data_IF_438685193343
#
_entry.id   IF_438685193343
#
_cell.length_a   1.000
_cell.length_b   1.000
_cell.length_c   1.000
_cell.angle_alpha   90.00
_cell.angle_beta   90.00
_cell.angle_gamma   90.00
#
_symmetry.space_group_name_H-M   'P 1'
#
loop_
_entity.id
_entity.type
_entity.pdbx_description
1 polymer ?
#
# COMPACT_ATOMS: atom_id res chain seq x y z
N UNK A 1 -4.03 9.37 -5.58
CA UNK A 1 -4.71 10.24 -4.43
C UNK A 1 -4.58 9.11 -3.58
N UNK A 2 -4.98 9.96 -2.33
CA UNK A 2 -4.87 9.81 -1.01
C UNK A 2 -6.45 9.20 -0.10
N UNK A 3 -7.16 9.72 -0.76
CA UNK A 3 -8.39 9.44 -0.07
C UNK A 3 -9.27 9.36 -1.02
N UNK A 4 -10.10 8.48 -0.91
CA UNK A 4 -11.38 7.47 -1.28
C UNK A 4 -12.61 8.85 -2.52
N UNK A 5 -11.99 9.87 -2.18
CA UNK A 5 -12.72 10.86 -3.31
C UNK A 5 -14.03 11.44 -2.94
N UNK A 6 -14.98 11.06 -4.37
CA UNK A 6 -16.73 10.92 -3.80
C UNK A 6 -17.37 9.84 -2.86
N UNK A 7 -16.38 8.41 -2.45
CA UNK A 7 -17.10 7.40 -2.47
C UNK A 7 -17.25 7.53 -0.48
N UNK A 8 -16.14 8.88 -0.19
CA UNK A 8 -16.66 9.69 1.21
C UNK A 8 -15.38 9.03 1.86
N UNK A 9 -15.15 9.92 3.00
CA UNK A 9 -13.94 9.19 4.20
C UNK A 9 -14.32 8.34 4.90
N UNK A 10 -15.25 7.15 5.20
CA UNK A 10 -15.35 5.97 5.14
C UNK A 10 -14.83 4.52 4.55
N UNK A 11 -14.31 5.40 3.47
CA UNK A 11 -13.41 4.30 2.58
C UNK A 11 -12.18 5.26 2.69
N UNK A 12 -11.84 6.22 3.43
CA UNK A 12 -10.54 6.41 3.22
C UNK A 12 -9.34 5.55 3.99
N UNK A 13 -8.01 5.33 3.21
CA UNK A 13 -7.33 4.28 3.97
C UNK A 13 -6.86 5.00 5.81
N UNK A 14 -6.52 3.92 6.21
CA UNK A 14 -5.97 4.64 7.82
C UNK A 14 -4.39 4.44 7.61
N UNK A 15 -4.09 6.31 7.11
CA UNK A 15 -2.36 6.30 7.07
C UNK A 15 -1.48 5.92 7.94
N UNK A 16 -0.02 5.75 8.45
CA UNK A 16 0.80 5.90 9.18
C UNK A 16 1.80 6.64 8.46
N UNK A 17 1.70 7.41 9.38
CA UNK A 17 2.71 8.85 9.44
C UNK A 17 3.88 8.24 10.00
N UNK A 18 4.26 7.67 11.14
CA UNK A 18 5.46 7.48 12.07
C UNK A 18 6.70 6.93 11.33
N UNK A 19 7.83 7.07 12.03
CA UNK A 19 8.90 5.92 11.44
C UNK A 19 8.69 4.78 12.14
N UNK A 20 8.73 3.62 11.51
CA UNK A 20 8.32 2.40 12.66
C UNK A 20 10.44 2.00 13.01
N UNK A 21 11.14 3.00 12.20
CA UNK A 21 13.04 2.88 12.74
C UNK A 21 13.12 3.13 13.90
N UNK A 22 11.97 4.20 14.42
CA UNK A 22 12.33 5.36 15.90
C UNK A 22 11.97 4.34 17.12
N UNK A 23 12.49 4.51 18.13
CA UNK A 23 12.93 4.13 18.89
C UNK A 23 11.45 4.15 20.32
N UNK A 24 10.92 5.39 19.63
CA UNK A 24 9.96 5.99 20.50
C UNK A 24 8.81 5.51 19.93
N UNK A 25 8.81 5.25 17.95
CA UNK A 25 7.57 4.70 17.10
C UNK A 25 6.56 4.14 18.18
N UNK A 26 5.43 5.11 18.53
CA UNK A 26 4.24 4.05 18.78
C UNK A 26 3.16 5.13 17.86
N UNK A 27 1.84 4.08 17.58
CA UNK A 27 0.37 4.54 17.12
C UNK A 27 -0.08 5.63 18.03
N UNK A 28 0.11 6.74 17.11
CA UNK A 28 -0.03 8.20 18.06
C UNK A 28 -1.71 8.28 18.47
N UNK A 29 -2.30 7.35 16.91
CA UNK A 29 -3.87 7.28 16.98
C UNK A 29 -4.41 5.99 17.83
N UNK A 30 -3.48 4.86 18.62
CA UNK A 30 -3.91 3.56 19.04
C UNK A 30 -3.39 3.93 20.98
N UNK A 31 -2.45 4.74 21.38
CA UNK A 31 -2.04 5.14 22.32
C UNK A 31 -3.33 5.42 23.29
N UNK A 32 -3.82 4.49 23.94
CA UNK A 32 -5.20 4.39 24.41
C UNK A 32 -4.51 5.19 26.19
N UNK A 33 -4.86 6.36 26.07
CA UNK A 33 -4.36 7.43 27.01
C UNK A 33 -4.65 6.13 28.59
N UNK A 34 -3.79 6.45 29.21
CA UNK A 34 -3.55 5.93 30.58
C UNK A 34 -5.04 5.89 31.29
N UNK A 35 -5.22 4.31 31.62
CA UNK A 35 -6.57 4.30 32.48
C UNK A 35 -8.17 4.38 30.78
N UNK A 36 -7.76 4.13 30.17
CA UNK A 36 -8.36 3.89 28.90
C UNK A 36 -8.31 2.36 28.62
N UNK A 37 -9.46 1.41 28.93
CA UNK A 37 -9.40 0.25 28.15
C UNK A 37 -10.44 -0.33 27.51
N UNK A 38 -10.52 -1.00 26.72
CA UNK A 38 -11.47 -1.48 25.76
C UNK A 38 -12.74 -1.67 25.99
N UNK A 39 -12.86 -2.01 27.75
CA UNK A 39 -14.57 -2.22 28.24
C UNK A 39 -14.70 -0.23 28.41
N UNK A 40 -13.86 0.75 28.69
CA UNK A 40 -14.27 1.91 28.72
C UNK A 40 -14.50 2.36 27.58
N UNK A 41 -13.69 2.34 25.97
CA UNK A 41 -14.28 2.21 24.95
C UNK A 41 -15.63 2.56 24.39
N UNK A 42 -15.22 1.03 24.85
CA UNK A 42 -17.03 1.07 24.40
C UNK A 42 -18.41 0.85 25.71
N UNK A 43 -17.87 1.41 26.49
CA UNK A 43 -19.11 2.10 27.27
C UNK A 43 -19.45 3.58 27.04
N UNK A 44 -17.99 4.47 26.74
CA UNK A 44 -18.17 5.86 26.46
C UNK A 44 -18.93 5.42 24.44
N UNK A 45 -18.28 4.74 23.90
CA UNK A 45 -18.95 4.76 22.47
C UNK A 45 -20.81 4.79 23.02
N UNK A 46 -20.59 3.65 23.96
CA UNK A 46 -22.66 3.53 24.16
C UNK A 46 -23.35 4.43 24.66
N UNK A 47 -22.23 5.58 25.59
CA UNK A 47 -22.71 6.44 25.60
C UNK A 47 -23.18 7.69 24.88
N UNK A 48 -21.79 7.99 24.13
CA UNK A 48 -22.20 8.76 22.86
C UNK A 48 -23.07 8.35 21.64
N UNK A 49 -23.41 7.30 21.87
CA UNK A 49 -24.24 6.98 20.75
C UNK A 49 -25.94 7.39 21.01
N UNK A 50 -26.10 7.01 22.64
CA UNK A 50 -26.99 7.47 23.05
C UNK A 50 -27.42 8.84 23.47
N UNK A 51 -26.70 9.48 23.42
CA UNK A 51 -26.46 11.10 23.71
C UNK A 51 -27.06 11.65 21.94
N UNK A 52 -26.48 11.00 20.87
CA UNK A 52 -26.33 11.16 19.80
C UNK A 52 -27.78 10.80 19.16
N UNK A 53 -28.84 9.53 19.60
CA UNK A 53 -30.15 9.26 19.75
C UNK A 53 -30.76 10.66 19.78
N UNK A 54 -30.44 11.30 20.63
CA UNK A 54 -31.57 12.54 21.23
C UNK A 54 -31.24 13.44 20.53
N UNK A 55 -30.44 13.63 19.53
CA UNK A 55 -30.26 14.65 18.81
C UNK A 55 -30.66 14.55 16.93
N UNK A 56 -32.04 14.34 16.89
CA UNK A 56 -32.67 14.46 15.63
C UNK A 56 -32.56 15.74 14.62
N UNK A 57 -31.73 16.05 14.82
CA UNK A 57 -31.24 17.55 13.55
C UNK A 57 -30.82 16.74 12.55
N UNK A 58 -31.11 17.67 11.09
CA UNK A 58 -30.17 16.92 9.71
C UNK A 58 -28.53 17.08 9.96
N UNK A 59 -27.93 16.46 10.32
CA UNK A 59 -26.54 16.79 10.83
C UNK A 59 -25.96 16.66 9.07
N UNK A 60 -25.17 17.65 8.96
CA UNK A 60 -24.38 17.69 7.89
C UNK A 60 -23.33 16.51 7.55
N UNK A 61 -23.05 16.75 6.53
CA UNK A 61 -22.21 15.47 6.11
C UNK A 61 -21.11 14.93 6.56
N UNK A 62 -20.63 16.34 7.51
CA UNK A 62 -19.01 16.11 7.76
C UNK A 62 -19.08 15.59 9.28
N UNK A 63 -20.40 15.23 10.23
CA UNK A 63 -20.72 14.32 11.41
C UNK A 63 -20.42 13.25 11.02
N UNK A 64 -21.19 12.82 9.94
CA UNK A 64 -21.44 11.42 9.76
C UNK A 64 -20.04 10.83 9.19
N UNK A 65 -19.05 11.15 8.34
CA UNK A 65 -17.56 11.02 8.24
C UNK A 65 -17.20 11.05 9.00
N UNK A 66 -17.41 11.61 10.88
CA UNK A 66 -16.32 11.61 11.48
C UNK A 66 -16.80 10.20 12.88
N UNK A 67 -18.08 9.88 12.15
CA UNK A 67 -18.74 8.59 13.09
C UNK A 67 -18.21 7.76 12.40
N UNK A 68 -17.86 7.49 10.96
CA UNK A 68 -17.72 6.25 9.99
C UNK A 68 -16.06 5.90 10.40
N UNK A 69 -15.23 6.92 10.31
CA UNK A 69 -13.87 6.89 10.63
C UNK A 69 -13.86 6.59 12.01
N UNK A 70 -14.45 6.77 12.87
CA UNK A 70 -14.69 6.43 14.51
C UNK A 70 -15.05 4.73 14.51
N UNK A 71 -15.36 4.58 13.70
CA UNK A 71 -16.28 3.69 13.86
C UNK A 71 -15.39 1.99 13.48
N UNK A 72 -14.52 2.56 12.52
CA UNK A 72 -13.45 1.67 11.82
C UNK A 72 -12.38 1.89 13.07
N UNK A 73 -12.15 3.06 13.27
CA UNK A 73 -10.70 2.97 13.99
C UNK A 73 -11.24 2.00 15.50
N UNK A 74 -12.51 2.30 15.89
CA UNK A 74 -12.98 1.42 17.44
C UNK A 74 -12.60 0.05 16.79
N UNK A 75 -13.17 -0.51 15.54
CA UNK A 75 -13.28 -1.84 15.41
C UNK A 75 -11.39 -2.10 15.11
N UNK A 76 -10.75 -1.64 14.84
CA UNK A 76 -9.36 -1.62 14.70
C UNK A 76 -8.97 -1.83 16.08
N UNK A 77 -9.31 -0.57 17.29
CA UNK A 77 -8.55 -0.89 18.35
C UNK A 77 -9.28 -1.51 19.29
N UNK A 78 -10.19 -2.35 18.77
CA UNK A 78 -10.57 -3.53 19.76
C UNK A 78 -10.45 -4.84 19.24
N UNK A 79 -9.45 -5.17 18.31
CA UNK A 79 -9.23 -6.23 17.36
C UNK A 79 -7.70 -6.16 18.10
N UNK A 80 -7.45 -6.63 19.22
CA UNK A 80 -6.22 -6.27 20.00
C UNK A 80 -4.96 -6.66 19.26
N UNK A 81 -5.20 -7.64 18.17
CA UNK A 81 -4.13 -8.25 17.30
C UNK A 81 -3.61 -7.08 16.20
N UNK A 82 -4.70 -6.70 15.74
CA UNK A 82 -3.99 -4.95 14.85
C UNK A 82 -3.60 -4.41 16.23
N UNK A 83 -3.58 -4.13 16.99
CA UNK A 83 -2.82 -2.98 17.81
C UNK A 83 -1.36 -3.57 17.95
N UNK A 84 -1.17 -5.15 18.24
CA UNK A 84 -0.30 -5.68 18.48
C UNK A 84 0.79 -5.92 17.32
N UNK A 85 0.40 -5.72 16.07
CA UNK A 85 1.04 -5.80 14.56
C UNK A 85 1.71 -4.89 14.69
N UNK A 86 1.17 -3.25 15.65
CA UNK A 86 1.66 -2.03 15.80
C UNK A 86 3.12 -1.92 16.33
N UNK A 87 3.01 -3.07 17.62
CA UNK A 87 4.09 -3.26 18.30
C UNK A 87 5.94 -3.82 17.44
N UNK A 88 5.83 -3.40 16.91
CA UNK A 88 7.43 -3.98 15.91
C UNK A 88 8.61 -4.07 17.17
N UNK A 89 8.30 -3.66 18.04
CA UNK A 89 9.45 -3.94 19.31
C UNK A 89 9.28 -5.67 19.72
N UNK A 90 8.51 -5.97 19.62
CA UNK A 90 8.07 -7.40 19.94
C UNK A 90 8.68 -8.33 18.85
N UNK A 91 9.45 -8.06 17.53
CA UNK A 91 10.04 -8.22 17.04
C UNK A 91 11.27 -8.76 17.31
N UNK A 92 12.11 -9.82 17.18
CA UNK A 92 13.57 -9.84 17.40
C UNK A 92 14.51 -8.88 17.34
N UNK A 93 15.79 -8.49 17.43
CA UNK A 93 17.02 -7.94 16.50
C UNK A 93 17.38 -8.23 15.24
N UNK A 94 17.16 -9.69 15.74
CA UNK A 94 17.85 -10.16 14.37
C UNK A 94 16.64 -9.82 13.03
N UNK A 95 15.52 -10.36 13.52
CA UNK A 95 14.80 -9.94 12.54
C UNK A 95 14.54 -8.50 12.16
N UNK A 96 14.53 -7.86 12.77
CA UNK A 96 14.73 -6.53 12.05
C UNK A 96 15.77 -5.96 11.90
N UNK A 97 17.19 -6.30 11.93
CA UNK A 97 18.18 -6.30 11.35
C UNK A 97 18.15 -6.62 9.46
N UNK A 98 17.80 -8.04 9.67
CA UNK A 98 17.36 -8.70 8.13
C UNK A 98 16.67 -7.92 7.17
N UNK A 99 15.48 -6.98 7.41
CA UNK A 99 14.87 -6.15 7.06
C UNK A 99 15.58 -4.68 6.72
N UNK A 100 16.64 -4.53 7.46
CA UNK A 100 17.37 -3.07 7.84
C UNK A 100 16.52 -2.44 8.61
N UNK A 101 17.65 -1.65 9.50
CA UNK A 101 17.28 -0.66 10.24
C UNK A 101 17.15 0.69 9.45
N UNK A 102 16.15 0.89 8.57
CA UNK A 102 15.56 2.22 8.24
C UNK A 102 14.37 2.01 7.80
N UNK A 103 14.01 2.97 7.47
CA UNK A 103 12.51 3.36 7.45
C UNK A 103 12.04 2.53 6.53
N UNK A 104 12.16 2.05 5.19
CA UNK A 104 11.89 1.61 4.34
C UNK A 104 11.74 -0.44 4.74
N UNK A 105 13.11 -0.97 5.01
CA UNK A 105 13.02 -2.24 6.06
C UNK A 105 12.06 -2.11 6.84
N UNK A 106 11.98 -1.25 8.14
CA UNK A 106 10.75 -1.92 9.32
C UNK A 106 9.14 -1.46 8.33
N UNK A 107 9.25 -0.52 7.80
CA UNK A 107 7.69 -0.34 7.16
C UNK A 107 7.37 -1.78 6.67
N UNK A 108 7.90 -2.15 5.78
CA UNK A 108 7.96 -3.75 5.21
C UNK A 108 7.57 -4.40 5.90
N UNK A 109 9.29 -4.75 7.24
CA UNK A 109 8.25 -5.67 8.55
C UNK A 109 6.69 -5.61 9.06
N UNK A 110 6.63 -3.80 9.39
CA UNK A 110 5.52 -4.04 9.81
C UNK A 110 4.58 -4.55 8.51
N UNK A 111 4.74 -4.37 7.81
CA UNK A 111 3.47 -4.75 6.80
C UNK A 111 3.02 -6.19 6.93
N UNK A 112 4.65 -7.21 7.02
CA UNK A 112 4.55 -8.70 7.21
C UNK A 112 3.48 -8.70 8.29
N UNK A 113 3.59 -8.03 9.69
CA UNK A 113 2.46 -8.30 10.68
C UNK A 113 1.25 -8.08 10.38
N UNK A 114 1.24 -7.00 9.99
CA UNK A 114 -0.08 -6.38 9.04
C UNK A 114 -0.86 -7.70 8.50
N UNK A 115 0.11 -8.15 7.87
CA UNK A 115 -0.62 -9.61 7.05
C UNK A 115 -0.58 -10.36 7.51
N UNK A 116 -0.48 -11.19 8.79
CA UNK A 116 -0.12 -12.05 9.67
C UNK A 116 -1.29 -12.21 10.85
N UNK A 117 -1.81 -10.97 11.06
CA UNK A 117 -3.06 -10.42 11.31
C UNK A 117 -4.26 -10.35 10.55
N UNK A 118 -4.08 -10.74 9.41
CA UNK A 118 -4.94 -10.87 8.52
C UNK A 118 -5.58 -9.53 8.24
N UNK A 119 -4.86 -8.77 8.07
CA UNK A 119 -5.61 -6.92 7.56
C UNK A 119 -5.56 -7.07 5.73
N UNK A 120 -6.65 -7.24 5.28
CA UNK A 120 -6.77 -7.70 4.00
C UNK A 120 -5.78 -6.95 2.55
N UNK A 121 -5.88 -5.73 2.80
CA UNK A 121 -4.91 -4.84 2.11
C UNK A 121 -3.87 -4.11 2.93
N UNK A 122 -2.44 -4.15 2.89
CA UNK A 122 -1.48 -3.37 3.06
C UNK A 122 -0.83 -3.03 1.76
N UNK A 123 -0.38 -1.30 2.54
CA UNK A 123 0.53 -0.05 1.12
C UNK A 123 1.32 -0.06 2.03
N UNK A 124 2.41 -0.43 2.09
CA UNK A 124 3.71 0.30 2.18
C UNK A 124 4.10 1.10 1.61
N UNK A 125 4.47 2.51 1.49
CA UNK A 125 4.74 3.54 0.87
C UNK A 125 6.09 3.75 1.24
N UNK A 126 6.99 3.79 -0.08
CA UNK A 126 8.62 3.96 0.22
C UNK A 126 9.06 5.34 0.21
N UNK A 127 8.75 6.03 1.19
CA UNK A 127 9.28 7.42 1.28
C UNK A 127 8.24 8.34 1.30
N UNK A 128 8.49 9.70 1.11
CA UNK A 128 7.31 10.49 0.70
C UNK A 128 7.56 11.01 -1.12
N UNK A 129 6.57 11.89 -1.03
CA UNK A 129 6.21 12.23 -2.55
C UNK A 129 7.81 12.62 -3.01
N UNK A 130 8.27 12.25 -4.24
CA UNK A 130 9.35 12.59 -4.76
C UNK A 130 10.35 11.52 -4.34
N UNK A 131 10.27 10.91 -3.40
CA UNK A 131 11.29 9.92 -2.76
C UNK A 131 12.42 9.29 -3.91
N UNK A 132 11.62 8.85 -5.21
CA UNK A 132 11.74 8.26 -6.20
C UNK A 132 12.40 8.90 -7.75
N UNK A 133 11.76 9.94 -7.25
CA UNK A 133 11.97 11.28 -8.65
C UNK A 133 13.88 11.51 -8.64
N UNK A 134 14.33 10.77 -9.09
CA UNK A 134 16.03 10.53 -9.53
C UNK A 134 16.13 11.99 -10.97
N UNK A 135 15.49 13.00 -10.66
CA UNK A 135 15.81 13.97 -11.88
C UNK A 135 17.30 14.47 -11.96
N UNK A 136 17.96 14.38 -10.85
CA UNK A 136 19.72 14.59 -10.04
C UNK A 136 19.73 13.36 -9.57
N UNK A 137 21.26 13.01 -10.02
CA UNK A 137 21.99 11.54 -9.15
C UNK A 137 21.15 10.12 -8.96
N UNK A 138 20.70 10.19 -10.44
CA UNK A 138 19.80 9.18 -10.75
C UNK A 138 20.81 7.58 -10.25
N UNK A 139 21.92 7.60 -10.51
CA UNK A 139 22.84 6.37 -10.40
C UNK A 139 22.76 6.47 -8.57
N UNK A 140 23.54 7.37 -8.35
CA UNK A 140 24.26 7.67 -6.73
C UNK A 140 22.81 7.46 -5.87
N UNK A 141 21.66 7.61 -5.50
CA UNK A 141 20.38 7.84 -4.94
C UNK A 141 19.62 6.39 -5.48
N UNK A 142 19.79 5.42 -6.49
CA UNK A 142 19.74 4.64 -6.80
C UNK A 142 20.37 2.96 -5.75
N UNK A 143 21.82 3.25 -6.16
CA UNK A 143 22.54 2.34 -6.25
C UNK A 143 22.90 2.38 -4.52
N UNK A 144 22.84 3.77 -4.09
CA UNK A 144 23.69 3.82 -2.15
C UNK A 144 22.34 3.95 -1.48
N UNK A 145 20.89 4.23 -1.72
CA UNK A 145 19.97 4.35 -0.98
C UNK A 145 18.69 3.68 -1.16
N UNK A 146 18.17 3.85 -2.33
CA UNK A 146 17.16 3.45 -2.63
C UNK A 146 16.86 1.84 -2.80
N UNK A 147 17.40 1.41 -3.96
CA UNK A 147 17.62 0.11 -4.11
C UNK A 147 17.88 -1.33 -2.98
N UNK A 148 19.64 -0.52 -2.39
CA UNK A 148 19.31 -1.65 -1.37
C UNK A 148 18.53 -1.60 -0.03
N UNK A 149 18.04 -0.48 0.21
CA UNK A 149 16.77 -0.85 1.10
C UNK A 149 15.53 -1.41 0.77
N UNK A 150 14.91 -1.23 -0.40
CA UNK A 150 14.06 -1.54 -0.77
C UNK A 150 14.52 -2.97 -1.44
N UNK A 151 15.46 -3.88 -1.88
CA UNK A 151 15.96 -5.22 -2.30
C UNK A 151 16.27 -5.68 -0.56
N UNK A 152 16.84 -5.48 0.44
CA UNK A 152 16.93 -6.28 1.58
C UNK A 152 15.55 -6.21 2.32
N UNK A 153 14.61 -5.28 2.13
CA UNK A 153 13.47 -5.13 3.17
C UNK A 153 12.30 -6.37 2.13
N UNK A 154 12.41 -6.35 0.43
CA UNK A 154 11.04 -6.78 0.06
C UNK A 154 12.26 -8.38 -0.09
N UNK A 155 12.81 -8.88 0.26
CA UNK A 155 13.79 -10.24 0.22
C UNK A 155 13.57 -10.43 1.42
N UNK A 156 13.32 -10.20 2.73
CA UNK A 156 13.07 -10.83 4.09
C UNK A 156 11.94 -10.94 4.01
N UNK A 157 10.98 -9.94 3.46
CA UNK A 157 9.57 -10.31 3.57
C UNK A 157 9.37 -11.55 2.59
N UNK A 158 9.80 -11.17 1.67
CA UNK A 158 9.56 -12.58 0.94
C UNK A 158 9.90 -14.49 1.58
N UNK A 159 11.19 -14.17 1.97
CA UNK A 159 11.55 -15.33 3.00
C UNK A 159 10.39 -15.58 4.20
N UNK A 160 10.23 -14.69 4.61
CA UNK A 160 9.40 -14.90 5.77
C UNK A 160 7.50 -15.32 5.21
N UNK A 161 7.46 -14.83 4.33
CA UNK A 161 5.89 -15.52 3.70
C UNK A 161 5.88 -16.65 3.45
N UNK A 162 7.32 -16.50 2.60
CA UNK A 162 7.66 -18.15 2.29
C UNK A 162 7.54 -19.17 3.41
N UNK A 163 8.49 -18.37 4.28
CA UNK A 163 8.74 -19.86 4.97
C UNK A 163 7.10 -19.82 6.36
N UNK A 164 6.21 -19.12 6.13
CA UNK A 164 4.93 -19.28 7.07
C UNK A 164 4.31 -19.72 6.27
N UNK A 165 4.36 -19.69 4.97
CA UNK A 165 3.14 -20.52 3.92
C UNK A 165 2.08 -19.41 3.45
N UNK A 166 2.39 -18.28 4.28
CA UNK A 166 1.11 -17.40 4.01
C UNK A 166 1.74 -16.38 2.32
N UNK A 167 2.76 -16.83 1.79
CA UNK A 167 2.73 -16.35 -0.26
C UNK A 167 2.04 -17.34 -0.71
N UNK A 168 1.53 -18.15 -0.16
CA UNK A 168 0.22 -19.04 -1.35
C UNK A 168 -0.62 -18.44 -0.71
N UNK A 169 -1.53 -17.19 0.08
CA UNK A 169 -2.69 -16.78 0.25
C UNK A 169 -2.37 -14.76 0.15
N UNK A 170 -1.21 -14.38 0.08
CA UNK A 170 -0.96 -13.07 -0.16
C UNK A 170 -0.42 -12.88 -1.49
N UNK A 171 -1.01 -12.07 -2.15
CA UNK A 171 -0.64 -11.24 -3.57
C UNK A 171 0.55 -9.86 -2.63
N UNK A 172 1.73 -10.25 -3.44
CA UNK A 172 3.02 -9.06 -3.24
C UNK A 172 3.17 -8.56 -4.52
N UNK A 173 3.36 -7.29 -4.43
CA UNK A 173 3.34 -6.28 -5.62
C UNK A 173 3.81 -5.05 -5.65
N UNK A 174 4.82 -5.11 -5.91
CA UNK A 174 5.69 -4.15 -5.98
C UNK A 174 6.34 -3.34 -7.25
N UNK A 175 5.38 -1.80 -7.65
CA UNK A 175 5.29 -0.74 -8.67
C UNK A 175 5.83 0.66 -7.99
N UNK A 176 5.94 1.02 -9.28
CA UNK A 176 5.68 2.56 -8.95
C UNK A 176 4.86 3.29 -10.56
N UNK A 177 4.87 4.40 -10.10
CA UNK A 177 3.27 5.19 -10.91
C UNK A 177 4.36 5.39 -12.01
N UNK A 178 5.19 5.70 -12.60
CA UNK A 178 5.88 5.87 -13.99
C UNK A 178 7.20 5.06 -14.09
N UNK A 179 7.60 5.13 -15.21
CA UNK A 179 9.12 4.75 -15.63
C UNK A 179 9.87 5.81 -15.64
N UNK A 180 11.07 5.62 -15.91
CA UNK A 180 12.26 6.95 -16.01
C UNK A 180 12.46 7.03 -17.56
N UNK A 181 12.80 7.86 -18.22
CA UNK A 181 13.54 8.72 -19.70
C UNK A 181 14.31 7.58 -19.81
N UNK A 182 14.45 6.87 -21.13
CA UNK A 182 15.60 6.70 -21.91
C UNK A 182 17.18 7.34 -21.72
N UNK A 183 16.55 8.67 -22.39
CA UNK A 183 17.43 9.77 -22.47
C UNK A 183 17.64 10.42 -21.07
N UNK A 184 18.89 10.27 -20.99
CA UNK A 184 19.97 11.03 -19.37
C UNK A 184 19.99 12.42 -19.73
N UNK A 185 19.51 13.61 -19.25
CA UNK A 185 19.47 14.44 -18.82
C UNK A 185 19.85 15.25 -17.74
N UNK A 186 20.29 16.42 -17.62
CA UNK A 186 21.14 17.62 -16.57
C UNK A 186 19.93 18.96 -16.23
N UNK A 187 19.14 18.73 -15.24
CA UNK A 187 18.39 19.71 -15.37
C UNK A 187 18.91 21.62 -14.98
N UNK A 188 18.55 22.21 -15.54
CA UNK A 188 19.45 23.76 -15.60
C UNK A 188 19.46 23.95 -13.71
N UNK A 189 20.67 24.25 -13.83
CA UNK A 189 21.51 24.75 -12.56
C UNK A 189 22.06 23.67 -11.93
N UNK A 190 21.99 22.36 -12.71
CA UNK A 190 22.30 21.26 -11.66
C UNK A 190 23.53 20.38 -12.70
N UNK A 191 24.46 19.82 -11.50
CA UNK A 191 25.74 19.65 -12.41
C UNK A 191 25.70 17.79 -12.16
N UNK A 192 25.29 16.88 -11.96
CA UNK A 192 25.07 15.71 -11.74
C UNK A 192 23.70 15.35 -12.74
N UNK A 193 23.92 14.52 -13.58
CA UNK A 193 22.38 13.94 -14.29
C UNK A 193 21.27 13.22 -13.89
N UNK A 194 20.59 13.09 -14.24
CA UNK A 194 19.32 11.77 -13.63
C UNK A 194 18.63 11.43 -14.66
N UNK A 195 17.23 11.41 -14.43
CA UNK A 195 16.41 10.73 -15.65
C UNK A 195 14.99 11.37 -15.20
N UNK A 196 13.86 11.86 -16.19
CA UNK A 196 12.93 12.90 -15.91
C UNK A 196 12.39 11.64 -15.86
N UNK A 197 10.35 12.10 -15.83
CA UNK A 197 9.47 10.99 -16.29
C UNK A 197 8.68 10.33 -17.12
N UNK A 198 8.84 9.27 -17.37
CA UNK A 198 8.04 8.34 -18.27
C UNK A 198 7.21 7.50 -18.44
N UNK A 199 5.91 7.76 -18.36
CA UNK A 199 4.84 7.33 -18.57
C UNK A 199 4.03 6.09 -19.84
N UNK A 200 5.20 5.88 -20.67
CA UNK A 200 5.10 4.90 -21.38
C UNK A 200 5.32 4.01 -21.14
N UNK A 201 6.19 3.44 -20.82
CA UNK A 201 6.38 2.25 -19.98
C UNK A 201 7.31 2.44 -18.99
N UNK A 202 6.92 1.13 -17.53
CA UNK A 202 7.74 0.81 -16.68
C UNK A 202 7.24 -0.72 -16.04
N UNK A 203 8.04 -1.37 -15.17
CA UNK A 203 7.66 -2.64 -14.38
C UNK A 203 7.02 -2.45 -13.44
N UNK A 204 6.70 -3.17 -12.73
CA UNK A 204 6.28 -4.15 -11.57
C UNK A 204 6.36 -5.87 -11.44
N UNK A 205 6.78 -5.70 -9.87
CA UNK A 205 6.88 -7.28 -9.63
C UNK A 205 5.76 -7.87 -8.80
N UNK A 206 5.40 -9.24 -8.90
CA UNK A 206 4.22 -9.33 -8.82
C UNK A 206 4.90 -10.72 -7.98
N UNK A 207 4.33 -11.66 -7.25
CA UNK A 207 4.51 -12.83 -6.72
C UNK A 207 3.24 -13.46 -5.36
N UNK A 208 3.53 -14.35 -5.17
CA UNK A 208 2.29 -15.26 -4.05
C UNK A 208 0.52 -15.51 -4.91
N UNK A 209 0.29 -15.86 -4.07
CA UNK A 209 -1.43 -16.10 -4.56
C UNK A 209 -1.61 -16.78 -5.73
N UNK A 210 -0.87 -17.92 -6.06
CA UNK A 210 -1.10 -18.29 -7.21
C UNK A 210 -0.23 -17.92 -8.57
N UNK A 211 0.38 -16.65 -8.20
CA UNK A 211 1.37 -16.20 -9.50
C UNK A 211 2.33 -17.24 -9.88
N UNK A 212 2.72 -17.35 -10.82
CA UNK A 212 3.49 -18.15 -11.03
C UNK A 212 5.37 -17.29 -11.22
N UNK A 213 5.99 -17.41 -10.48
CA UNK A 213 7.55 -16.59 -10.10
C UNK A 213 8.70 -17.44 -11.31
N UNK A 214 9.28 -16.20 -11.90
CA UNK A 214 10.68 -16.41 -12.70
C UNK A 214 10.24 -16.58 -13.88
N UNK A 215 9.28 -15.44 -14.48
CA UNK A 215 9.32 -15.10 -15.54
C UNK A 215 9.03 -13.78 -15.70
N UNK A 216 8.99 -13.27 -16.84
CA UNK A 216 9.21 -11.81 -17.64
C UNK A 216 8.06 -12.07 -18.36
N UNK A 217 6.39 -10.80 -17.93
CA UNK A 217 5.99 -10.25 -18.63
C UNK A 217 6.11 -9.19 -19.74
N UNK A 218 5.84 -9.06 -21.23
CA UNK A 218 6.33 -7.98 -21.82
C UNK A 218 7.34 -7.53 -21.81
N UNK A 219 7.78 -6.67 -23.38
CA UNK A 219 8.59 -6.46 -23.51
C UNK A 219 8.92 -4.64 -24.19
N UNK A 220 10.16 -4.46 -23.94
CA UNK A 220 9.91 -2.85 -24.19
C UNK A 220 11.32 -3.13 -25.81
N UNK A 221 10.84 -1.78 -26.59
CA UNK A 221 12.33 -1.65 -27.69
C UNK A 221 13.62 -1.51 -27.22
N UNK A 222 14.50 -1.89 -27.42
CA UNK A 222 15.76 -1.38 -27.15
C UNK A 222 16.45 -0.73 -25.90
N UNK A 223 15.57 0.51 -26.41
CA UNK A 223 16.19 1.17 -25.61
C UNK A 223 15.04 1.47 -24.10
N UNK A 224 14.15 0.86 -24.09
CA UNK A 224 13.75 0.48 -22.99
C UNK A 224 12.12 1.88 -22.63
N UNK A 225 12.17 2.26 -24.26
CA UNK A 225 10.96 3.54 -24.33
C UNK A 225 9.74 3.02 -24.11
N UNK A 226 9.93 2.58 -24.93
CA UNK A 226 7.63 1.87 -25.46
C UNK A 226 7.84 0.53 -25.55
N UNK A 227 6.72 -0.21 -24.94
CA UNK A 227 6.71 -1.13 -24.96
C UNK A 227 6.15 -2.04 -26.54
N UNK A 228 6.46 -2.82 -27.09
CA UNK A 228 6.41 -3.66 -28.24
C UNK A 228 5.99 -4.75 -28.21
N UNK A 229 5.63 -5.46 -26.90
CA UNK A 229 4.46 -6.54 -26.91
C UNK A 229 2.87 -5.85 -26.64
N UNK A 230 1.96 -6.86 -25.52
CA UNK A 230 1.20 -6.55 -25.20
C UNK A 230 1.18 -5.47 -23.96
N UNK A 231 0.75 -4.43 -24.08
CA UNK A 231 1.07 -3.37 -22.50
C UNK A 231 -0.46 -3.88 -21.72
N UNK A 232 0.17 -3.52 -20.29
CA UNK A 232 -1.10 -3.89 -19.09
C UNK A 232 -1.03 -2.41 -19.08
N UNK A 233 -2.06 -2.16 -18.46
CA UNK A 233 -2.41 -0.58 -18.32
C UNK A 233 -2.85 -0.54 -16.50
N UNK A 234 -2.68 0.60 -15.71
CA UNK A 234 -3.12 0.31 -14.31
C UNK A 234 -4.64 0.05 -14.42
N UNK A 235 -5.02 -0.23 -14.90
CA UNK A 235 -6.76 -0.64 -14.29
C UNK A 235 -6.48 -2.37 -15.19
N UNK A 236 -5.54 -2.86 -15.86
CA UNK A 236 -5.25 -3.99 -15.68
C UNK A 236 -4.59 -4.91 -14.43
N UNK A 237 -3.96 -3.73 -13.95
CA UNK A 237 -3.04 -4.37 -12.38
C UNK A 237 -4.63 -4.12 -11.04
N UNK A 238 -4.93 -3.09 -11.67
CA UNK A 238 -6.40 -3.18 -10.47
C UNK A 238 -7.44 -4.29 -10.76
N UNK A 239 -7.57 -4.83 -11.93
CA UNK A 239 -8.35 -5.79 -12.56
C UNK A 239 -7.92 -6.99 -11.61
N UNK A 240 -6.22 -7.39 -12.26
CA UNK A 240 -5.62 -8.14 -11.16
C UNK A 240 -5.91 -8.40 -9.68
N UNK A 241 -6.15 -7.62 -9.02
CA UNK A 241 -6.21 -7.02 -7.49
C UNK A 241 -6.85 -7.52 -7.41
N UNK A 242 -8.31 -6.94 -7.57
CA UNK A 242 -9.34 -7.33 -7.49
C UNK A 242 -9.85 -8.32 -7.95
N UNK A 243 -9.65 -9.26 -8.69
CA UNK A 243 -9.92 -10.81 -8.84
C UNK A 243 -9.42 -11.46 -8.19
N UNK A 244 -8.01 -11.18 -7.46
CA UNK A 244 -7.14 -11.95 -6.30
C UNK A 244 -8.21 -11.79 -4.97
N UNK A 245 -8.90 -10.63 -4.91
CA UNK A 245 -9.87 -10.21 -3.52
C UNK A 245 -11.32 -10.75 -4.04
N UNK A 246 -11.60 -11.50 -4.87
CA UNK A 246 -13.02 -11.77 -4.87
C UNK A 246 -13.63 -11.57 -5.36
N UNK A 247 -13.76 -9.81 -5.94
CA UNK A 247 -14.14 -8.75 -6.32
C UNK A 247 -15.09 -9.02 -7.32
N UNK A 248 -16.55 -9.10 -7.51
CA UNK A 248 -16.67 -9.51 -9.02
C UNK A 248 -16.46 -8.06 -9.87
N UNK A 249 -16.34 -7.90 -11.20
CA UNK A 249 -16.05 -7.45 -12.15
C UNK A 249 -17.07 -6.23 -13.10
N UNK A 250 -18.20 -6.71 -12.51
CA UNK A 250 -19.47 -6.00 -13.31
C UNK A 250 -20.04 -5.25 -11.68
N UNK A 251 -19.31 -5.05 -10.78
CA UNK A 251 -19.65 -4.07 -9.71
C UNK A 251 -19.46 -2.47 -10.38
N UNK A 252 -20.61 -1.98 -10.02
CA UNK A 252 -20.74 -0.48 -10.73
C UNK A 252 -20.89 0.13 -9.24
N UNK A 253 -19.71 1.62 -9.08
CA UNK A 253 -20.26 2.56 -7.97
C UNK A 253 -20.82 3.98 -9.17
N UNK A 254 -21.78 4.82 -8.19
CA UNK A 254 -22.29 5.65 -8.51
C UNK A 254 -22.04 6.77 -7.98
N UNK A 255 -21.57 7.71 -9.13
CA UNK A 255 -20.91 9.00 -9.07
C UNK A 255 -22.19 10.11 -7.80
N UNK A 256 -21.56 11.05 -7.70
CA UNK A 256 -22.85 12.53 -6.71
C UNK A 256 -23.36 12.94 -8.27
N UNK A 257 -23.38 12.69 -9.66
CA UNK A 257 -24.21 12.70 -10.46
C UNK A 257 -25.57 11.97 -11.03
N UNK A 258 -24.98 10.83 -10.12
CA UNK A 258 -26.59 9.85 -10.44
C UNK A 258 -25.88 8.61 -11.58
N UNK A 259 -24.46 9.27 -12.15
CA UNK A 259 -24.13 8.14 -13.35
C UNK A 259 -23.00 6.95 -12.96
N UNK A 260 -23.63 5.53 -13.30
CA UNK A 260 -22.84 4.53 -12.86
C UNK A 260 -21.79 4.47 -13.92
N UNK A 261 -20.47 4.37 -12.60
CA UNK A 261 -19.06 3.92 -13.42
C UNK A 261 -18.66 2.15 -12.99
N UNK A 262 -18.13 1.28 -13.90
CA UNK A 262 -17.85 0.16 -13.52
C UNK A 262 -16.70 0.56 -12.34
N UNK A 263 -16.40 -0.22 -11.30
CA UNK A 263 -15.38 -0.46 -10.21
C UNK A 263 -13.80 -0.20 -10.87
N UNK A 264 -13.65 -1.11 -12.11
CA UNK A 264 -12.93 -1.02 -12.80
C UNK A 264 -12.93 -1.73 -13.86
N UNK A 265 -12.05 -1.05 -14.77
CA UNK A 265 -12.29 -1.17 -16.64
C UNK A 265 -11.05 -1.45 -17.06
N UNK A 266 -10.35 -2.55 -16.63
CA UNK A 266 -9.15 -3.46 -17.15
C UNK A 266 -9.60 -4.83 -17.66
N UNK A 267 -8.33 -5.74 -17.55
CA UNK A 267 -8.46 -6.71 -17.95
C UNK A 267 -7.51 -7.76 -16.82
N UNK A 268 -8.38 -8.57 -16.02
CA UNK A 268 -6.75 -9.44 -15.40
C UNK A 268 -5.42 -10.03 -16.94
N UNK A 269 -4.15 -9.67 -16.13
CA UNK A 269 -3.17 -10.22 -16.47
C UNK A 269 -3.05 -11.76 -16.17
N UNK A 270 -4.00 -12.10 -16.85
CA UNK A 270 -3.82 -14.02 -17.11
C UNK A 270 -2.39 -14.45 -17.44
N UNK A 271 -1.55 -14.16 -17.88
CA UNK A 271 -0.17 -14.54 -17.50
C UNK A 271 0.62 -14.75 -16.58
N UNK A 272 0.10 -13.98 -15.41
CA UNK A 272 0.66 -14.17 -14.25
C UNK A 272 0.38 -15.22 -13.42
N UNK A 273 -0.27 -16.44 -14.10
CA UNK A 273 -1.02 -17.36 -13.09
C UNK A 273 -0.77 -18.45 -14.59
N UNK A 274 -0.90 -18.29 -15.67
CA UNK A 274 -0.73 -19.12 -16.85
C UNK A 274 1.23 -19.34 -17.02
N UNK A 275 1.75 -18.55 -16.77
CA UNK A 275 3.09 -18.08 -17.40
C UNK A 275 3.63 -18.21 -19.09
N UNK A 276 2.52 -18.30 -19.44
CA UNK A 276 2.64 -18.06 -21.05
C UNK A 276 2.07 -16.75 -21.41
N UNK A 277 2.64 -15.76 -22.28
CA UNK A 277 2.17 -14.95 -22.88
C UNK A 277 1.27 -15.02 -24.15
N UNK A 278 -0.17 -15.39 -24.24
CA UNK A 278 -1.46 -15.03 -25.27
C UNK A 278 -1.47 -13.75 -25.63
#
# INVERSE_FOLDING_TARGET
GQHSGFLGPKHDPWQIQGDPNADDFRMQALSMREGMTPGRLTSRRDLLDRLNHGSSGPLTGQADSFRDQREIAYQLLTSGRVVEAFEIGRESEETRNRYGRNKFGQSILLARRLVEVGVPIVQATMGIVQTWDTHVDNWGRLKNTLLPQLDQGLAALMDDLQNSGLLEQTMVVVMGEFGRTPKISTLPGQTIPGRDHWAHAYSGLFAGAGIRGGQVIGQTDAQAAYPISRAWSPADVCSTLFNALDVDPDVTIIDPLQRPHYLINGTVIAPLYSGNES
#
